data_IF_630193681393
#
_entry.id   IF_630193681393
#
_cell.length_a   1.000
_cell.length_b   1.000
_cell.length_c   1.000
_cell.angle_alpha   90.00
_cell.angle_beta   90.00
_cell.angle_gamma   90.00
#
_symmetry.space_group_name_H-M   'P 1'
#
loop_
_entity.id
_entity.type
_entity.pdbx_description
1 polymer ?
#
# COMPACT_ATOMS: atom_id res chain seq x y z
N UNK A 1 75.81 4.21 -22.88
CA UNK A 1 74.58 4.61 -24.00
C UNK A 1 73.20 4.41 -23.08
N UNK A 2 72.99 6.12 -23.04
CA UNK A 2 71.55 6.76 -21.96
C UNK A 2 70.79 6.61 -22.64
N UNK A 3 69.63 5.75 -22.31
CA UNK A 3 68.09 6.32 -23.37
C UNK A 3 67.54 6.79 -22.15
N UNK A 4 67.22 7.98 -22.51
CA UNK A 4 65.86 8.89 -21.73
C UNK A 4 64.31 8.67 -22.30
N UNK A 5 63.60 8.54 -21.79
CA UNK A 5 62.36 8.25 -22.51
C UNK A 5 61.56 9.21 -21.79
N UNK A 6 61.03 10.14 -22.84
CA UNK A 6 59.64 11.45 -22.34
C UNK A 6 58.62 10.95 -22.36
N UNK A 7 58.34 11.31 -20.53
CA UNK A 7 56.90 11.13 -20.25
C UNK A 7 55.80 12.25 -20.55
N UNK A 8 54.78 11.68 -21.53
CA UNK A 8 53.70 12.46 -21.87
C UNK A 8 52.98 12.49 -21.01
N UNK A 9 52.76 13.80 -20.43
CA UNK A 9 51.66 13.79 -19.33
C UNK A 9 50.59 14.24 -20.66
N UNK A 10 49.46 13.24 -20.25
CA UNK A 10 48.40 13.61 -21.04
C UNK A 10 47.06 14.07 -20.29
N UNK A 11 47.04 15.80 -20.42
CA UNK A 11 46.19 16.58 -20.10
C UNK A 11 44.59 15.66 -20.56
N UNK A 12 44.11 15.08 -19.14
CA UNK A 12 42.56 15.04 -19.99
C UNK A 12 41.47 16.48 -19.07
N UNK A 13 40.89 17.24 -20.01
CA UNK A 13 40.73 17.90 -19.51
C UNK A 13 39.04 17.52 -19.44
N UNK A 14 38.87 17.65 -18.33
CA UNK A 14 37.35 17.26 -17.47
C UNK A 14 36.54 18.41 -17.65
N UNK A 15 35.74 19.35 -18.78
CA UNK A 15 34.61 20.03 -18.82
C UNK A 15 33.40 19.66 -19.80
N UNK A 16 32.76 19.04 -19.17
CA UNK A 16 31.52 18.86 -20.07
C UNK A 16 30.49 18.24 -18.60
N UNK A 17 30.26 18.62 -17.81
CA UNK A 17 29.30 18.37 -16.67
C UNK A 17 27.95 19.49 -16.31
N UNK A 18 28.37 19.96 -16.57
CA UNK A 18 26.89 21.33 -16.42
C UNK A 18 25.78 21.37 -17.56
N UNK A 19 26.03 20.73 -18.75
CA UNK A 19 25.12 21.12 -20.06
C UNK A 19 23.75 19.71 -19.15
N UNK A 20 24.46 18.62 -18.99
CA UNK A 20 23.16 17.51 -19.23
C UNK A 20 22.38 17.72 -17.96
N UNK A 21 22.61 18.41 -16.69
CA UNK A 21 21.46 18.78 -15.40
C UNK A 21 21.09 20.15 -15.65
N UNK A 22 20.96 20.70 -16.53
CA UNK A 22 20.38 21.70 -16.94
C UNK A 22 19.38 21.61 -17.96
N UNK A 23 19.67 20.82 -19.04
CA UNK A 23 18.53 19.87 -19.83
C UNK A 23 18.15 19.34 -19.63
N UNK A 24 17.96 18.68 -18.71
CA UNK A 24 17.32 17.68 -17.92
C UNK A 24 16.25 18.28 -16.61
N UNK A 25 16.64 19.37 -15.69
CA UNK A 25 15.69 20.46 -15.45
C UNK A 25 14.73 20.97 -16.45
N UNK A 26 15.15 21.24 -17.44
CA UNK A 26 14.25 21.68 -17.80
C UNK A 26 13.34 21.12 -19.35
N UNK A 27 13.39 19.75 -19.17
CA UNK A 27 12.78 19.04 -19.18
C UNK A 27 10.90 18.49 -18.41
N UNK A 28 12.07 18.71 -17.09
CA UNK A 28 10.93 17.96 -16.10
C UNK A 28 10.25 19.08 -15.66
N UNK A 29 10.62 20.70 -16.10
CA UNK A 29 9.67 21.74 -16.39
C UNK A 29 8.75 21.66 -16.95
N UNK A 30 9.22 21.72 -18.82
CA UNK A 30 8.09 21.06 -19.59
C UNK A 30 7.43 20.22 -19.27
N UNK A 31 7.91 19.45 -18.39
CA UNK A 31 6.44 18.20 -18.23
C UNK A 31 5.61 18.78 -17.41
N UNK A 32 5.84 19.44 -16.00
CA UNK A 32 5.25 20.29 -15.17
C UNK A 32 4.16 21.06 -15.88
N UNK A 33 4.85 21.51 -16.95
CA UNK A 33 3.91 23.41 -17.47
C UNK A 33 3.01 21.83 -18.45
N UNK A 34 3.39 20.99 -19.59
CA UNK A 34 2.30 20.46 -19.96
C UNK A 34 1.36 19.85 -19.44
N UNK A 35 1.42 19.11 -18.23
CA UNK A 35 0.70 17.97 -17.35
C UNK A 35 -0.59 19.45 -16.87
N UNK A 36 0.14 20.46 -16.54
CA UNK A 36 -0.70 21.74 -15.83
C UNK A 36 -1.75 22.29 -17.11
N UNK A 37 -1.11 22.20 -18.69
CA UNK A 37 -2.02 22.64 -19.80
C UNK A 37 -3.00 21.41 -19.88
N UNK A 38 -2.49 20.21 -19.51
CA UNK A 38 -3.52 18.76 -20.31
C UNK A 38 -4.47 19.13 -19.12
N UNK A 39 -4.49 19.87 -17.92
CA UNK A 39 -5.63 19.26 -16.89
C UNK A 39 -6.22 20.74 -17.49
N UNK A 40 -6.00 21.82 -17.82
CA UNK A 40 -6.41 23.12 -17.76
C UNK A 40 -7.29 22.64 -19.02
N UNK A 41 -6.97 21.97 -20.19
CA UNK A 41 -7.82 21.80 -21.47
C UNK A 41 -8.77 20.76 -20.94
N UNK A 42 -8.65 19.82 -19.87
CA UNK A 42 -9.80 18.58 -19.65
C UNK A 42 -10.58 19.46 -18.67
N UNK A 43 -10.56 20.57 -18.03
CA UNK A 43 -11.53 21.43 -17.50
C UNK A 43 -12.19 22.49 -18.24
N UNK A 44 -11.44 22.06 -19.46
CA UNK A 44 -12.32 23.36 -20.39
C UNK A 44 -11.63 24.94 -20.48
N UNK A 45 -10.53 25.12 -19.53
CA UNK A 45 -10.08 26.31 -19.69
C UNK A 45 -9.02 26.41 -20.85
N UNK A 46 -9.64 26.58 -21.64
CA UNK A 46 -8.50 26.61 -23.54
C UNK A 46 -7.61 27.60 -23.09
N UNK A 47 -7.99 28.86 -22.36
CA UNK A 47 -7.21 30.20 -22.53
C UNK A 47 -5.89 29.75 -21.77
N UNK A 48 -5.62 29.16 -20.39
CA UNK A 48 -5.15 28.58 -19.28
C UNK A 48 -3.78 27.31 -19.70
N UNK A 49 -4.71 26.46 -21.01
CA UNK A 49 -4.09 25.39 -21.60
C UNK A 49 -2.88 25.93 -22.80
N UNK A 50 -2.91 27.01 -23.61
CA UNK A 50 -2.81 27.44 -24.06
C UNK A 50 -1.48 28.03 -23.54
N UNK A 51 -1.29 28.77 -22.38
CA UNK A 51 -0.30 29.98 -21.64
C UNK A 51 0.57 28.44 -21.50
N UNK A 52 0.28 27.03 -20.73
CA UNK A 52 0.96 25.65 -20.12
C UNK A 52 1.63 25.55 -21.24
N UNK A 53 1.11 24.89 -22.47
CA UNK A 53 1.57 24.17 -23.58
C UNK A 53 2.72 25.24 -23.98
N UNK A 54 2.70 26.40 -24.24
CA UNK A 54 3.24 27.26 -25.06
C UNK A 54 5.02 27.31 -24.14
N UNK A 55 4.41 27.40 -22.09
CA UNK A 55 5.50 27.43 -21.78
C UNK A 55 6.46 26.30 -21.56
N UNK A 56 5.72 25.16 -22.20
CA UNK A 56 6.25 23.65 -22.05
C UNK A 56 6.93 23.63 -23.35
N UNK A 57 6.29 24.01 -24.53
CA UNK A 57 7.06 24.24 -25.94
C UNK A 57 8.51 24.92 -25.57
N UNK A 58 8.65 26.24 -24.81
CA UNK A 58 9.52 26.95 -25.28
C UNK A 58 10.95 26.31 -24.37
N UNK A 59 10.78 25.41 -23.16
CA UNK A 59 11.84 24.87 -22.37
C UNK A 59 12.22 23.43 -22.93
N UNK A 60 11.53 23.01 -24.03
CA UNK A 60 11.56 21.41 -24.05
C UNK A 60 10.82 21.50 -25.73
N UNK A 61 10.94 22.16 -27.09
CA UNK A 61 9.92 21.83 -27.99
C UNK A 61 10.26 20.37 -28.51
N UNK A 62 8.71 20.07 -28.65
CA UNK A 62 8.25 18.68 -28.98
C UNK A 62 6.99 18.42 -30.13
N UNK A 63 7.19 17.92 -31.22
CA UNK A 63 6.03 17.88 -31.80
C UNK A 63 4.22 17.62 -31.30
N UNK A 64 4.70 16.66 -30.56
CA UNK A 64 3.49 16.47 -29.22
C UNK A 64 2.95 17.41 -28.74
N UNK A 65 3.44 18.84 -28.41
CA UNK A 65 3.17 19.77 -27.89
C UNK A 65 2.67 21.05 -28.94
N UNK A 66 3.21 20.94 -29.81
CA UNK A 66 3.12 21.92 -30.51
C UNK A 66 1.13 21.48 -31.25
N UNK A 67 1.03 19.83 -31.59
CA UNK A 67 -0.28 19.68 -31.68
C UNK A 67 -1.20 19.91 -30.53
N UNK A 68 -0.81 19.58 -29.64
CA UNK A 68 -1.45 20.35 -27.57
C UNK A 68 -2.08 21.62 -28.18
N UNK A 69 -1.17 22.71 -28.14
CA UNK A 69 -1.44 24.07 -29.10
C UNK A 69 -2.03 24.16 -29.65
N UNK A 70 -2.32 23.24 -31.32
CA UNK A 70 -3.13 23.60 -31.63
C UNK A 70 -4.32 23.53 -31.36
N UNK A 71 -4.33 22.19 -30.86
CA UNK A 71 -5.85 21.89 -30.31
C UNK A 71 -6.71 22.57 -29.37
N UNK A 72 -5.84 23.00 -28.65
CA UNK A 72 -6.23 24.70 -27.03
C UNK A 72 -6.80 26.00 -28.03
N UNK A 73 -6.08 26.09 -28.80
CA UNK A 73 -6.45 27.06 -29.87
C UNK A 73 -7.73 26.51 -30.27
N UNK A 74 -7.73 25.65 -31.40
CA UNK A 74 -9.57 24.99 -32.07
C UNK A 74 -10.32 25.32 -31.09
N UNK A 75 -9.81 24.60 -29.90
CA UNK A 75 -10.97 24.72 -28.81
C UNK A 75 -11.40 26.19 -28.58
N UNK A 76 -10.61 27.02 -28.17
CA UNK A 76 -10.42 28.32 -27.82
C UNK A 76 -11.35 29.05 -28.55
N UNK A 77 -10.95 29.06 -29.87
CA UNK A 77 -11.59 29.78 -31.35
C UNK A 77 -13.22 29.31 -31.23
N UNK A 78 -13.68 28.19 -31.07
CA UNK A 78 -15.17 27.74 -30.99
C UNK A 78 -15.60 28.36 -29.90
N UNK A 79 -15.18 28.55 -28.86
CA UNK A 79 -15.61 29.09 -27.90
C UNK A 79 -15.98 30.85 -27.65
N UNK A 80 -14.85 31.67 -28.06
CA UNK A 80 -15.27 33.02 -28.23
C UNK A 80 -15.08 33.51 -30.31
N UNK A 81 -14.91 32.65 -30.68
CA UNK A 81 -14.92 33.09 -31.88
C UNK A 81 -13.75 34.16 -32.60
N UNK A 82 -12.88 34.08 -31.68
CA UNK A 82 -11.20 35.02 -32.39
C UNK A 82 -10.62 34.52 -33.07
N UNK A 83 -10.63 35.34 -34.51
CA UNK A 83 -9.37 34.59 -35.60
C UNK A 83 -7.95 34.89 -35.31
N UNK A 84 -7.54 35.08 -34.43
CA UNK A 84 -6.53 34.67 -33.96
C UNK A 84 -6.28 33.12 -33.69
N UNK A 85 -7.13 33.06 -32.50
CA UNK A 85 -6.73 31.74 -32.21
C UNK A 85 -6.76 30.13 -33.21
N UNK A 86 -7.74 30.71 -34.60
CA UNK A 86 -7.74 29.96 -35.81
C UNK A 86 -6.42 29.94 -36.42
N UNK A 87 -6.35 31.15 -36.85
CA UNK A 87 -5.00 31.20 -37.32
C UNK A 87 -3.14 30.37 -36.61
N UNK A 88 -3.60 30.66 -35.56
CA UNK A 88 -2.73 29.85 -34.93
C UNK A 88 -3.33 28.28 -34.61
N UNK A 89 -4.03 27.74 -34.78
CA UNK A 89 -4.23 26.73 -34.72
C UNK A 89 -3.83 25.92 -35.75
N UNK A 90 -4.21 26.51 -36.76
CA UNK A 90 -3.76 26.07 -38.22
C UNK A 90 -1.95 25.97 -38.74
N UNK A 91 -1.41 27.32 -37.97
CA UNK A 91 0.27 27.23 -38.53
C UNK A 91 0.79 25.73 -37.69
N UNK A 92 0.05 25.92 -36.18
CA UNK A 92 0.87 24.68 -35.42
C UNK A 92 0.55 23.37 -35.60
N UNK A 93 -1.16 23.14 -36.17
CA UNK A 93 -0.87 22.07 -36.81
C UNK A 93 0.01 22.00 -38.18
N UNK A 94 -0.16 23.03 -39.01
CA UNK A 94 1.07 22.77 -40.32
C UNK A 94 2.55 22.28 -39.70
N UNK A 95 3.07 23.10 -38.60
CA UNK A 95 3.78 22.84 -37.97
C UNK A 95 4.51 21.52 -37.31
N UNK A 96 3.20 20.74 -36.77
CA UNK A 96 2.98 19.62 -36.35
C UNK A 96 3.17 18.65 -37.78
N UNK A 97 2.35 18.81 -38.43
CA UNK A 97 2.64 17.78 -39.83
C UNK A 97 4.08 17.28 -40.34
N UNK A 98 4.29 19.00 -40.72
CA UNK A 98 6.12 18.82 -41.00
C UNK A 98 7.07 18.36 -40.19
N UNK A 99 6.90 18.71 -38.96
CA UNK A 99 7.77 18.01 -37.87
C UNK A 99 7.79 16.66 -37.37
N UNK A 100 6.50 15.86 -38.02
CA UNK A 100 6.14 14.69 -38.03
C UNK A 100 6.55 13.81 -39.39
N UNK A 101 6.72 12.35 -39.18
CA UNK A 101 6.58 11.55 -40.30
C UNK A 101 5.66 10.94 -40.83
N UNK A 102 5.51 10.87 -42.30
CA UNK A 102 4.18 10.00 -42.26
C UNK A 102 4.11 8.70 -41.75
N UNK A 103 2.66 8.48 -41.23
CA UNK A 103 1.77 7.10 -40.29
C UNK A 103 2.71 7.23 -39.04
N UNK A 104 3.01 8.86 -38.41
CA UNK A 104 3.39 8.35 -37.09
C UNK A 104 2.43 9.66 -36.10
N UNK A 105 2.23 9.28 -35.36
CA UNK A 105 2.04 10.19 -34.23
C UNK A 105 0.27 10.57 -34.71
N UNK A 106 -0.25 12.01 -34.26
CA UNK A 106 -1.53 12.13 -34.88
C UNK A 106 -1.59 12.75 -35.84
N UNK A 107 -1.02 12.55 -36.81
CA UNK A 107 -0.82 13.71 -38.54
C UNK A 107 -1.69 13.39 -39.08
N UNK A 108 -2.65 12.50 -39.23
CA UNK A 108 -3.94 11.86 -39.72
C UNK A 108 -4.70 12.75 -38.81
N UNK A 109 -5.07 13.12 -37.72
CA UNK A 109 -6.28 14.14 -36.87
C UNK A 109 -5.70 15.39 -36.93
N UNK A 110 -4.06 16.03 -36.97
CA UNK A 110 -3.83 17.42 -37.71
C UNK A 110 -4.65 17.41 -39.08
N UNK A 111 -4.04 16.84 -39.91
CA UNK A 111 -4.51 16.81 -41.37
C UNK A 111 -6.20 16.90 -41.46
N UNK A 112 -6.65 16.19 -40.72
CA UNK A 112 -8.44 16.52 -40.76
C UNK A 112 -9.11 17.58 -39.99
N UNK A 113 -8.32 18.27 -39.00
CA UNK A 113 -8.26 19.56 -38.30
C UNK A 113 -8.13 20.93 -39.14
N UNK A 114 -7.22 20.66 -40.17
CA UNK A 114 -6.73 21.59 -41.59
C UNK A 114 -7.87 21.22 -42.36
N UNK A 115 -8.55 19.91 -42.79
CA UNK A 115 -9.41 20.22 -43.76
C UNK A 115 -10.70 21.16 -42.73
N UNK A 116 -10.94 21.14 -41.77
CA UNK A 116 -11.82 21.36 -40.82
C UNK A 116 -11.60 23.21 -40.91
N UNK A 117 -10.54 23.82 -40.78
CA UNK A 117 -10.33 24.50 -40.04
C UNK A 117 -9.91 25.97 -41.62
N UNK A 118 -9.36 25.85 -42.34
CA UNK A 118 -8.44 26.48 -43.15
C UNK A 118 -9.52 26.83 -44.08
N UNK A 119 -10.91 26.22 -44.80
CA UNK A 119 -12.01 27.07 -45.11
C UNK A 119 -12.48 27.93 -44.44
N UNK A 120 -12.82 27.84 -43.15
CA UNK A 120 -12.95 28.42 -42.23
C UNK A 120 -12.14 30.01 -42.27
N UNK A 121 -11.18 29.59 -41.89
CA UNK A 121 -10.12 31.48 -42.52
C UNK A 121 -10.25 31.71 -43.55
N UNK A 122 -10.33 31.17 -44.41
CA UNK A 122 -10.79 31.85 -45.90
C UNK A 122 -12.24 32.74 -45.85
N UNK A 123 -13.02 32.03 -45.23
CA UNK A 123 -13.89 33.00 -45.41
C UNK A 123 -13.67 34.39 -44.46
N UNK A 124 -13.04 34.14 -43.24
CA UNK A 124 -12.68 36.03 -42.73
C UNK A 124 -11.72 36.86 -43.47
N UNK A 125 -12.32 38.00 -43.26
CA UNK A 125 -11.31 38.41 -43.92
C UNK A 125 -10.16 38.92 -43.20
N UNK A 126 -8.62 39.07 -43.92
CA UNK A 126 -7.49 39.19 -43.75
C UNK A 126 -7.39 40.62 -42.37
N UNK A 127 -7.59 40.38 -41.09
CA UNK A 127 -7.07 40.79 -40.11
C UNK A 127 -5.18 41.51 -40.47
N UNK A 128 -5.27 43.00 -40.53
CA UNK A 128 -3.59 43.61 -40.41
C UNK A 128 -3.74 43.45 -39.22
N UNK A 129 -2.75 42.28 -39.14
CA UNK A 129 -2.35 41.98 -37.38
C UNK A 129 -1.66 43.04 -37.16
N UNK A 130 -2.55 44.28 -36.00
CA UNK A 130 -1.62 44.56 -35.04
C UNK A 130 -2.01 43.73 -33.87
N UNK A 131 -0.83 42.68 -33.22
CA UNK A 131 0.13 42.22 -32.28
C UNK A 131 -0.27 43.74 -31.49
N UNK A 132 -1.56 43.58 -30.58
CA UNK A 132 -2.12 43.57 -29.27
C UNK A 132 -1.00 43.07 -28.78
N UNK A 133 -0.21 44.09 -27.43
CA UNK A 133 0.40 42.99 -26.75
C UNK A 133 -0.71 42.84 -25.60
N UNK A 134 -0.69 41.65 -25.36
CA UNK A 134 -1.48 40.95 -24.45
C UNK A 134 -0.62 41.16 -23.08
N UNK A 135 -1.43 42.31 -22.36
CA UNK A 135 -0.92 42.74 -21.15
C UNK A 135 -0.57 41.65 -20.33
N UNK A 136 0.82 40.72 -20.18
CA UNK A 136 1.19 39.80 -19.31
C UNK A 136 0.49 39.77 -17.94
N UNK A 137 -0.20 39.04 -17.74
CA UNK A 137 -1.25 38.61 -16.96
C UNK A 137 -0.47 37.44 -16.13
N UNK A 138 0.18 37.93 -14.93
CA UNK A 138 0.37 37.03 -13.87
C UNK A 138 -0.86 36.03 -13.16
N UNK A 139 -0.44 34.78 -13.73
CA UNK A 139 -1.49 33.78 -13.16
C UNK A 139 -0.27 32.60 -12.43
N UNK A 140 -1.46 31.78 -11.46
CA UNK A 140 -0.85 31.00 -10.70
C UNK A 140 -2.07 29.89 -11.13
N UNK A 141 -1.41 28.62 -11.57
CA UNK A 141 -2.31 27.00 -11.88
C UNK A 141 -1.63 25.85 -10.78
N UNK A 142 -2.88 25.58 -9.52
CA UNK A 142 -2.43 24.91 -8.94
C UNK A 142 -2.94 23.65 -9.32
N UNK A 143 -2.80 22.47 -9.12
CA UNK A 143 -3.05 21.13 -9.54
C UNK A 143 -2.51 20.07 -8.32
N UNK A 144 -3.55 18.72 -8.58
CA UNK A 144 -3.13 17.65 -7.62
C UNK A 144 -3.72 16.65 -8.09
N UNK A 145 -2.53 15.48 -7.92
CA UNK A 145 -2.62 14.28 -8.83
C UNK A 145 -3.87 13.69 -8.07
N UNK A 146 -4.21 13.65 -6.67
CA UNK A 146 -5.47 13.09 -5.70
C UNK A 146 -6.65 13.33 -6.36
N UNK A 147 -7.58 12.14 -6.41
CA UNK A 147 -8.72 12.02 -7.00
C UNK A 147 -9.61 13.06 -5.14
N UNK A 148 -10.54 13.99 -6.23
CA UNK A 148 -11.28 14.50 -5.62
C UNK A 148 -10.29 15.68 -4.52
N UNK A 149 -9.50 16.11 -4.95
CA UNK A 149 -8.82 17.43 -4.47
C UNK A 149 -9.30 18.38 -4.47
N UNK A 150 -9.26 19.23 -3.68
CA UNK A 150 -9.93 20.97 -3.63
C UNK A 150 -8.82 21.46 -3.03
N UNK A 151 -9.07 22.96 -4.58
CA UNK A 151 -7.73 23.64 -3.97
C UNK A 151 -8.22 25.04 -3.45
N UNK A 152 -7.95 25.72 -2.77
CA UNK A 152 -8.01 27.09 -1.62
C UNK A 152 -6.56 27.72 -1.87
N UNK A 153 -6.93 28.72 -2.98
CA UNK A 153 -5.54 30.15 -2.71
C UNK A 153 -5.95 31.17 -1.80
N UNK A 154 -5.06 32.49 -1.02
CA UNK A 154 -5.36 33.24 -0.48
C UNK A 154 -6.92 33.12 0.06
N UNK A 155 -7.38 32.07 0.92
CA UNK A 155 -8.54 32.11 1.80
C UNK A 155 -9.94 32.43 0.47
N UNK A 156 -9.63 32.32 -0.32
CA UNK A 156 -10.62 31.94 -1.29
C UNK A 156 -11.44 30.92 -1.41
N UNK A 157 -12.66 30.57 -1.85
CA UNK A 157 -13.44 29.22 -1.70
C UNK A 157 -12.89 28.13 -2.54
N UNK A 158 -12.94 27.03 -1.88
CA UNK A 158 -12.61 25.80 -2.43
C UNK A 158 -13.01 25.40 -4.25
N UNK A 159 -12.40 25.21 -5.01
CA UNK A 159 -12.66 24.54 -6.00
C UNK A 159 -13.92 23.27 -5.62
N UNK A 160 -14.35 23.07 -7.35
CA UNK A 160 -14.56 21.66 -7.22
C UNK A 160 -14.00 20.71 -6.98
N UNK A 161 -14.72 19.39 -6.81
CA UNK A 161 -13.24 18.18 -6.33
C UNK A 161 -12.78 17.94 -7.76
N UNK A 162 -11.79 17.88 -7.66
CA UNK A 162 -10.57 16.71 -8.86
C UNK A 162 -10.37 18.46 -10.03
N UNK A 163 -10.82 19.46 -9.68
CA UNK A 163 -10.83 20.77 -10.89
C UNK A 163 -9.33 21.47 -9.88
N UNK A 164 -8.84 21.63 -11.24
CA UNK A 164 -7.24 22.90 -10.78
C UNK A 164 -8.08 24.07 -10.66
N UNK A 165 -6.82 25.01 -10.12
CA UNK A 165 -7.33 26.06 -9.44
C UNK A 165 -6.38 27.25 -10.42
N UNK A 166 -6.94 27.89 -10.72
CA UNK A 166 -6.82 29.07 -12.07
C UNK A 166 -6.76 30.19 -11.69
N UNK A 167 -5.84 31.01 -10.91
CA UNK A 167 -6.17 32.68 -10.56
C UNK A 167 -5.11 33.50 -11.05
N UNK A 168 -5.37 34.84 -11.85
CA UNK A 168 -4.98 36.07 -11.90
C UNK A 168 -4.70 36.26 -10.61
N UNK A 169 -3.22 36.51 -10.29
CA UNK A 169 -2.70 37.05 -8.81
C UNK A 169 -1.86 38.08 -9.17
N UNK A 170 -1.61 38.73 -8.28
CA UNK A 170 -0.33 39.97 -7.72
C UNK A 170 1.18 39.18 -7.89
N UNK A 171 2.08 39.91 -8.34
CA UNK A 171 3.66 39.33 -7.86
C UNK A 171 3.57 39.02 -6.30
N UNK A 172 4.01 38.04 -6.43
CA UNK A 172 4.22 37.14 -4.79
C UNK A 172 4.01 36.13 -4.26
N UNK A 173 4.21 35.65 -2.67
CA UNK A 173 3.26 34.65 -2.26
C UNK A 173 2.23 34.53 -1.87
N UNK A 174 1.88 33.19 -2.13
CA UNK A 174 0.40 33.21 -2.41
C UNK A 174 0.21 31.51 -1.62
N UNK A 175 -0.78 31.42 -0.05
CA UNK A 175 -0.27 30.28 0.30
C UNK A 175 -1.37 29.70 -0.53
N UNK A 176 -1.13 28.44 -0.90
CA UNK A 176 -2.36 27.60 -1.23
C UNK A 176 -2.76 26.41 -0.53
N UNK A 177 -4.16 26.11 0.14
CA UNK A 177 -4.44 24.93 0.58
C UNK A 177 -5.16 23.97 0.02
N UNK A 178 -4.42 22.48 0.23
CA UNK A 178 -4.87 21.52 -0.84
C UNK A 178 -5.86 20.86 0.21
N UNK A 179 -6.89 20.14 0.22
CA UNK A 179 -7.50 19.11 0.78
C UNK A 179 -7.86 17.97 -0.11
N UNK A 180 -8.20 16.71 0.40
CA UNK A 180 -8.47 15.54 -0.05
C UNK A 180 -9.05 14.58 0.82
N UNK A 181 -10.45 13.99 0.80
CA UNK A 181 -11.08 12.94 1.77
C UNK A 181 -10.21 11.52 1.53
N UNK A 182 -9.67 11.26 3.17
CA UNK A 182 -8.25 10.13 2.99
C UNK A 182 -6.72 10.08 3.24
N UNK A 183 -6.60 12.12 2.94
CA UNK A 183 -5.35 12.59 2.94
C UNK A 183 -5.17 13.85 4.31
N UNK A 184 -3.98 13.86 4.36
CA UNK A 184 -3.81 14.95 5.08
C UNK A 184 -3.86 16.20 4.09
N UNK A 185 -4.18 17.38 5.21
CA UNK A 185 -4.32 18.82 4.73
C UNK A 185 -2.80 18.97 4.04
N UNK A 186 -2.32 19.56 2.97
CA UNK A 186 -1.32 20.64 2.79
C UNK A 186 -1.93 21.88 2.56
N UNK A 187 -0.37 22.24 2.75
CA UNK A 187 -0.50 24.00 2.14
C UNK A 187 0.95 24.37 1.65
N UNK A 188 0.35 24.87 0.25
CA UNK A 188 2.04 25.62 0.07
C UNK A 188 1.90 26.51 -0.83
N UNK A 189 3.26 27.61 -0.22
CA UNK A 189 3.13 28.58 -0.79
C UNK A 189 3.68 29.14 -2.33
N UNK A 190 2.87 29.34 -3.07
CA UNK A 190 3.10 29.50 -4.28
C UNK A 190 3.71 30.98 -4.91
N UNK A 191 5.31 31.13 -5.36
CA UNK A 191 5.07 32.54 -5.56
C UNK A 191 5.04 32.78 -6.87
N UNK A 192 4.61 33.40 -7.16
CA UNK A 192 3.38 34.27 -8.22
C UNK A 192 4.72 35.31 -8.95
N UNK A 193 5.43 35.11 -9.83
CA UNK A 193 6.18 35.84 -10.54
C UNK A 193 5.83 37.07 -11.88
N UNK A 194 6.04 38.45 -12.08
CA UNK A 194 5.41 39.58 -12.78
C UNK A 194 5.06 39.01 -14.24
N UNK A 195 4.01 38.59 -14.78
CA UNK A 195 3.97 38.12 -16.25
C UNK A 195 4.08 36.73 -16.64
N UNK A 196 4.33 36.08 -15.61
CA UNK A 196 4.41 34.57 -16.02
C UNK A 196 3.30 33.59 -15.36
N UNK A 197 2.91 32.89 -15.79
CA UNK A 197 2.48 31.40 -16.16
C UNK A 197 2.97 30.25 -14.83
N UNK A 198 2.55 30.16 -13.50
CA UNK A 198 3.00 29.39 -13.07
C UNK A 198 2.56 28.06 -12.11
N UNK A 199 2.26 27.28 -13.04
CA UNK A 199 2.02 25.96 -12.41
C UNK A 199 2.62 25.61 -11.36
N UNK A 200 2.03 24.83 -10.47
CA UNK A 200 2.46 23.88 -9.11
C UNK A 200 1.42 22.51 -9.14
N UNK A 201 2.03 21.41 -8.60
CA UNK A 201 1.43 20.26 -9.04
C UNK A 201 1.78 19.66 -6.83
N UNK A 202 0.65 19.84 -6.74
CA UNK A 202 0.65 19.76 -5.24
C UNK A 202 0.05 17.83 -4.50
N UNK A 203 1.38 17.05 -4.10
CA UNK A 203 0.68 15.72 -4.24
C UNK A 203 1.05 15.60 -2.22
N UNK A 204 -0.47 15.05 -1.71
CA UNK A 204 -0.91 14.75 -0.44
C UNK A 204 -0.52 13.58 -0.38
N UNK A 205 -0.14 13.81 1.21
CA UNK A 205 -0.24 12.27 1.86
C UNK A 205 -0.83 12.07 2.64
N UNK A 206 -1.34 10.26 1.87
CA UNK A 206 -1.92 9.76 2.82
C UNK A 206 -2.44 9.66 4.22
N UNK A 207 -3.71 9.53 4.75
CA UNK A 207 -3.86 9.48 5.97
C UNK A 207 -3.84 7.57 6.39
N UNK A 208 -2.71 7.38 7.12
CA UNK A 208 -3.31 5.26 7.65
C UNK A 208 -4.19 5.43 7.95
N UNK A 209 -5.45 4.58 7.62
CA UNK A 209 -6.20 3.56 8.12
C UNK A 209 -5.86 3.38 9.47
N UNK A 210 -6.58 3.09 10.80
CA UNK A 210 -6.41 2.36 11.66
C UNK A 210 -7.00 1.01 12.03
N UNK A 211 -6.84 -0.06 12.70
CA UNK A 211 -7.42 -0.97 13.12
C UNK A 211 -7.40 -1.23 14.95
N UNK A 212 -8.63 -1.20 15.60
CA UNK A 212 -8.92 -1.41 16.53
C UNK A 212 -9.29 -2.97 16.86
N UNK A 213 -8.86 -3.68 17.82
CA UNK A 213 -8.64 -4.93 18.19
C UNK A 213 -10.24 -4.70 19.15
N UNK A 214 -11.27 -5.62 19.33
CA UNK A 214 -12.19 -5.50 20.46
C UNK A 214 -12.06 -7.00 21.43
N UNK A 215 -12.17 -6.92 22.51
CA UNK A 215 -12.03 -8.33 22.73
C UNK A 215 -10.89 -9.55 23.01
N UNK A 216 -9.86 -8.62 22.51
CA UNK A 216 -8.66 -9.50 22.20
C UNK A 216 -7.58 -8.40 22.79
N UNK A 217 -7.77 -7.63 24.00
CA UNK A 217 -7.05 -6.98 24.26
C UNK A 217 -5.18 -7.68 24.46
N UNK A 218 -4.67 -7.41 24.70
CA UNK A 218 -3.07 -7.86 24.49
C UNK A 218 -2.85 -9.43 23.97
N UNK A 219 -3.83 -9.75 23.05
CA UNK A 219 -3.30 -10.42 21.59
C UNK A 219 -2.45 -10.08 20.79
N UNK A 220 -1.30 -10.50 20.06
CA UNK A 220 -0.35 -9.92 19.24
C UNK A 220 -1.43 -9.91 17.99
N UNK A 221 -0.91 -8.78 17.38
CA UNK A 221 -1.59 -8.57 15.69
C UNK A 221 -0.58 -8.79 15.13
N UNK A 222 -0.64 -9.66 13.62
CA UNK A 222 0.16 -9.67 12.28
C UNK A 222 -0.67 -9.32 11.28
N UNK A 223 0.01 -8.41 10.53
CA UNK A 223 -0.46 -7.63 9.13
C UNK A 223 0.18 -8.34 8.44
N UNK A 224 -0.16 -8.55 7.23
CA UNK A 224 -0.04 -9.17 6.15
C UNK A 224 1.64 -10.16 6.11
N UNK A 225 1.42 -10.79 7.47
CA UNK A 225 2.52 -11.98 8.01
C UNK A 225 4.01 -11.03 8.61
N UNK A 226 3.61 -9.84 9.29
CA UNK A 226 4.69 -9.49 9.55
C UNK A 226 3.97 -8.77 11.13
N UNK A 227 4.47 -9.03 12.44
CA UNK A 227 4.27 -8.58 13.81
C UNK A 227 4.10 -6.90 13.57
N UNK A 228 2.71 -6.41 13.87
CA UNK A 228 2.51 -4.87 13.63
C UNK A 228 2.29 -4.59 15.18
N UNK A 229 2.67 -5.43 16.70
CA UNK A 229 2.00 -4.71 17.75
C UNK A 229 1.05 -5.69 18.51
N UNK A 230 0.47 -5.59 19.67
CA UNK A 230 -0.35 -6.00 20.54
C UNK A 230 -1.90 -5.11 20.50
N UNK A 231 -2.79 -6.03 20.08
CA UNK A 231 -4.38 -5.12 20.13
C UNK A 231 -4.54 -4.36 21.17
N UNK A 232 -4.59 -3.34 20.99
CA UNK A 232 -4.68 -2.20 22.17
C UNK A 232 -6.19 -0.88 22.03
N UNK A 233 -6.46 -0.35 23.01
CA UNK A 233 -7.12 0.54 22.68
C UNK A 233 -6.83 1.64 21.79
N UNK A 234 -5.59 2.12 21.61
CA UNK A 234 -4.96 2.74 21.12
C UNK A 234 -5.28 2.63 19.62
N UNK A 235 -5.41 1.48 18.87
CA UNK A 235 -5.33 0.74 17.79
C UNK A 235 -3.93 1.29 16.77
N UNK A 236 -3.87 0.11 15.78
CA UNK A 236 -2.79 -0.10 15.28
C UNK A 236 -2.96 0.79 14.01
N UNK A 237 -1.91 1.25 13.11
CA UNK A 237 -2.01 2.48 12.43
C UNK A 237 -1.45 1.58 11.02
N UNK A 238 -1.90 1.55 9.80
CA UNK A 238 -1.79 0.26 8.89
C UNK A 238 -2.47 1.31 7.72
N UNK A 239 -1.25 0.91 6.31
CA UNK A 239 -1.70 1.34 4.72
C UNK A 239 -3.40 1.57 4.35
N UNK A 240 -4.12 2.03 3.62
CA UNK A 240 -4.69 2.03 3.08
C UNK A 240 -5.15 0.49 2.51
N UNK A 241 -5.81 -0.24 2.00
CA UNK A 241 -5.68 -1.38 0.91
C UNK A 241 -6.22 -2.33 1.89
N UNK A 242 -6.35 -3.19 0.95
CA UNK A 242 -6.73 -4.96 1.46
C UNK A 242 -5.49 -5.53 2.80
N UNK A 243 -5.82 -6.11 3.83
CA UNK A 243 -4.55 -6.25 4.09
C UNK A 243 -5.38 -7.84 5.34
N UNK A 244 -4.01 -8.86 4.95
CA UNK A 244 -4.40 -10.14 5.69
C UNK A 244 -4.18 -10.04 7.28
N UNK A 245 -5.23 -10.03 7.66
CA UNK A 245 -5.01 -9.75 9.63
C UNK A 245 -5.15 -10.93 10.62
N UNK A 246 -4.04 -11.24 11.02
CA UNK A 246 -3.91 -12.68 11.81
C UNK A 246 -3.78 -12.28 13.75
N UNK A 247 -4.96 -12.20 14.60
CA UNK A 247 -4.87 -11.81 16.02
C UNK A 247 -4.23 -13.04 16.63
N UNK A 248 -3.62 -13.08 17.61
CA UNK A 248 -3.36 -14.68 18.28
C UNK A 248 -3.09 -14.49 19.83
N UNK A 249 -3.17 -14.99 20.34
CA UNK A 249 -2.97 -15.52 22.02
C UNK A 249 -2.15 -16.66 22.18
N UNK A 250 -1.39 -17.26 22.80
CA UNK A 250 -0.83 -18.12 23.56
C UNK A 250 -1.89 -19.18 23.93
N UNK A 251 -2.64 -20.08 23.45
CA UNK A 251 -3.12 -21.30 23.78
C UNK A 251 -4.39 -21.13 23.51
N UNK A 252 -5.13 -19.91 22.14
CA UNK A 252 -6.26 -19.87 21.18
C UNK A 252 -6.01 -20.12 20.15
N UNK A 253 -6.52 -20.94 19.07
CA UNK A 253 -6.94 -20.27 17.82
C UNK A 253 -6.71 -18.77 17.24
N UNK A 254 -6.29 -19.15 16.51
CA UNK A 254 -5.87 -17.43 15.80
C UNK A 254 -7.02 -17.16 15.10
N UNK A 255 -7.20 -15.98 15.04
CA UNK A 255 -7.88 -15.13 14.30
C UNK A 255 -7.60 -14.82 12.78
N UNK A 256 -8.50 -15.19 11.84
CA UNK A 256 -7.68 -14.54 10.62
C UNK A 256 -8.48 -14.04 9.43
N UNK A 257 -8.27 -12.66 9.03
CA UNK A 257 -9.27 -12.42 7.96
C UNK A 257 -8.70 -11.46 7.23
N UNK A 258 -8.68 -11.15 5.87
CA UNK A 258 -8.74 -10.54 4.93
C UNK A 258 -9.55 -9.23 5.38
N UNK A 259 -9.04 -8.10 5.66
CA UNK A 259 -9.74 -6.53 5.81
C UNK A 259 -9.52 -5.67 4.54
N UNK A 260 -10.54 -4.74 4.00
CA UNK A 260 -10.18 -3.96 3.29
C UNK A 260 -10.42 -2.88 4.04
N UNK A 261 -9.02 -1.42 4.38
CA UNK A 261 -9.05 -0.78 5.31
C UNK A 261 -9.02 0.54 3.89
N UNK A 262 -10.33 1.63 4.08
CA UNK A 262 -10.03 3.03 3.64
C UNK A 262 -9.25 4.10 4.04
N UNK A 263 -8.60 5.00 3.24
CA UNK A 263 -7.76 5.84 3.57
C UNK A 263 -8.44 7.07 5.29
N UNK A 264 -7.15 6.66 6.13
CA UNK A 264 -8.18 7.39 7.48
C UNK A 264 -8.99 6.85 8.18
N UNK A 265 -9.92 5.57 8.06
CA UNK A 265 -10.57 4.96 8.48
C UNK A 265 -10.08 4.76 9.66
N UNK A 266 -10.76 4.50 10.70
CA UNK A 266 -11.49 3.33 11.94
C UNK A 266 -11.92 2.00 11.84
N UNK A 267 -11.40 1.16 11.52
CA UNK A 267 -11.76 -0.24 11.54
C UNK A 267 -11.91 -0.67 12.79
N UNK A 268 -12.92 -1.16 13.49
CA UNK A 268 -12.91 -1.72 14.54
C UNK A 268 -13.60 -3.36 14.23
N UNK A 269 -12.91 -4.20 14.93
CA UNK A 269 -13.19 -5.74 14.44
C UNK A 269 -12.96 -6.52 15.61
N UNK A 270 -14.40 -7.31 15.97
CA UNK A 270 -14.69 -7.83 17.28
C UNK A 270 -13.65 -9.16 16.99
N UNK A 271 -12.75 -9.86 18.06
CA UNK A 271 -12.79 -10.90 17.88
C UNK A 271 -12.97 -11.68 18.97
N UNK A 272 -13.43 -12.86 18.68
CA UNK A 272 -13.32 -14.04 20.06
C UNK A 272 -12.85 -14.94 19.74
N UNK A 273 -11.25 -15.09 20.47
CA UNK A 273 -10.47 -16.02 20.46
C UNK A 273 -10.63 -17.48 21.41
N UNK A 274 -11.20 -18.31 20.61
CA UNK A 274 -11.13 -19.50 21.01
C UNK A 274 -10.22 -20.69 21.62
N UNK A 275 -10.33 -21.18 22.80
CA UNK A 275 -9.46 -22.19 23.29
C UNK A 275 -8.90 -22.96 21.84
N UNK A 276 -7.46 -22.98 22.13
CA UNK A 276 -6.82 -24.08 21.29
C UNK A 276 -7.07 -25.83 21.22
N UNK A 277 -6.97 -26.49 20.67
CA UNK A 277 -7.36 -28.10 20.79
C UNK A 277 -5.69 -28.26 21.66
N UNK A 278 -5.05 -27.92 21.23
CA UNK A 278 -3.60 -28.53 21.95
C UNK A 278 -3.17 -27.46 23.49
N UNK A 279 -4.16 -26.62 23.66
CA UNK A 279 -4.62 -25.95 25.18
C UNK A 279 -5.26 -26.86 25.93
N UNK A 280 -6.54 -27.57 24.89
CA UNK A 280 -7.94 -28.58 25.90
C UNK A 280 -7.05 -29.89 26.04
N UNK A 281 -6.20 -30.36 25.28
CA UNK A 281 -5.29 -31.92 25.43
C UNK A 281 -4.58 -31.37 26.34
N UNK A 282 -3.72 -30.47 26.54
CA UNK A 282 -3.02 -30.07 27.69
C UNK A 282 -3.96 -30.17 29.23
N UNK A 283 -4.27 -29.03 29.13
CA UNK A 283 -5.30 -29.28 30.72
C UNK A 283 -5.94 -30.66 30.93
N UNK A 284 -6.42 -31.40 29.67
CA UNK A 284 -6.62 -32.89 30.22
C UNK A 284 -5.47 -33.31 31.05
N UNK A 285 -4.79 -33.49 30.08
CA UNK A 285 -3.19 -34.49 30.66
C UNK A 285 -2.65 -33.65 31.92
N UNK A 286 -2.90 -32.35 31.93
CA UNK A 286 -2.48 -32.11 33.84
C UNK A 286 -3.52 -32.46 34.60
N UNK A 287 -4.97 -32.11 34.85
CA UNK A 287 -5.62 -32.26 35.45
C UNK A 287 -5.41 -34.39 35.68
N UNK A 288 -4.94 -35.42 34.45
CA UNK A 288 -4.94 -36.85 34.57
C UNK A 288 -3.66 -37.22 35.42
N UNK A 289 -2.88 -36.34 34.78
CA UNK A 289 -1.46 -36.12 35.34
C UNK A 289 -1.53 -36.49 36.93
N UNK A 290 -2.02 -34.86 37.14
CA UNK A 290 -2.55 -34.27 38.78
C UNK A 290 -2.90 -35.70 39.59
N UNK A 291 -4.16 -36.56 39.00
CA UNK A 291 -5.18 -36.94 39.80
C UNK A 291 -4.22 -38.69 40.10
N UNK A 292 -3.35 -38.79 38.82
CA UNK A 292 -2.18 -40.43 39.02
C UNK A 292 -1.52 -40.12 40.27
N UNK A 293 -0.69 -38.37 40.24
CA UNK A 293 0.30 -38.36 41.43
C UNK A 293 -0.69 -38.52 42.78
N UNK A 294 -1.46 -38.27 42.76
CA UNK A 294 -2.40 -37.86 44.02
C UNK A 294 -3.06 -39.41 44.51
N UNK A 295 -3.13 -40.07 43.06
CA UNK A 295 -3.79 -41.75 43.44
C UNK A 295 -2.32 -42.16 44.00
N UNK A 296 -1.35 -42.25 43.82
CA UNK A 296 0.75 -42.71 43.74
C UNK A 296 0.65 -42.12 45.59
N UNK A 297 0.34 -40.95 45.82
CA UNK A 297 0.27 -40.52 47.20
C UNK A 297 -0.76 -41.50 48.02
N UNK A 298 -2.12 -41.68 47.79
CA UNK A 298 -2.88 -42.52 48.93
C UNK A 298 -2.29 -44.29 48.68
N UNK A 299 -1.65 -45.00 47.71
CA UNK A 299 -1.41 -46.03 47.72
C UNK A 299 -0.42 -45.56 48.23
N UNK A 300 1.10 -45.17 48.67
CA UNK A 300 1.80 -45.03 49.22
C UNK A 300 1.41 -44.66 51.00
N UNK A 301 0.27 -44.13 51.04
CA UNK A 301 -0.21 -44.25 52.59
C UNK A 301 -0.97 -45.82 52.82
N UNK A 302 -1.78 -46.28 52.12
CA UNK A 302 -1.91 -47.47 52.13
C UNK A 302 -0.72 -48.74 52.22
N UNK A 303 0.36 -48.36 51.93
CA UNK A 303 1.59 -49.20 51.88
C UNK A 303 2.12 -48.92 53.54
N UNK A 304 2.25 -47.68 53.58
CA UNK A 304 2.77 -47.62 55.27
C UNK A 304 1.95 -48.29 56.08
N UNK A 305 0.43 -48.04 55.95
CA UNK A 305 -0.39 -48.96 56.54
C UNK A 305 -0.18 -50.39 56.71
N UNK A 306 -0.27 -51.16 55.97
CA UNK A 306 0.18 -52.69 55.35
C UNK A 306 1.57 -52.53 56.01
N UNK A 307 2.46 -51.97 55.89
CA UNK A 307 4.01 -51.83 57.05
C UNK A 307 4.08 -51.85 58.04
N UNK A 308 3.00 -50.90 58.93
CA UNK A 308 2.94 -50.95 60.21
C UNK A 308 1.74 -52.38 60.49
N UNK A 309 1.10 -53.10 60.06
CA UNK A 309 0.36 -54.07 60.50
C UNK A 309 1.22 -55.46 60.52
N UNK A 310 2.26 -55.13 59.00
CA UNK A 310 3.17 -56.43 59.28
C UNK A 310 4.40 -56.37 60.41
N UNK A 311 4.56 -54.91 61.06
CA UNK A 311 5.89 -54.72 62.30
C UNK A 311 5.10 -55.26 63.60
N UNK A 312 4.16 -54.84 63.53
CA UNK A 312 2.93 -55.51 64.85
C UNK A 312 3.09 -56.65 64.61
N UNK A 313 2.62 -57.76 63.84
CA UNK A 313 2.61 -59.17 63.89
C UNK A 313 4.33 -59.53 64.45
N UNK A 314 5.27 -58.73 64.26
CA UNK A 314 6.95 -59.53 64.30
C UNK A 314 6.96 -58.52 65.69
N UNK A 315 7.03 -57.49 65.72
CA UNK A 315 6.88 -57.32 67.52
C UNK A 315 5.79 -58.57 68.54
N UNK A 316 5.03 -59.00 68.48
CA UNK A 316 4.29 -60.12 69.02
C UNK A 316 5.43 -61.06 69.01
N UNK A 317 5.80 -61.26 67.84
CA UNK A 317 7.31 -62.61 68.06
C UNK A 317 8.55 -62.44 69.30
N UNK A 318 8.42 -61.26 69.60
CA UNK A 318 9.75 -61.07 70.80
C UNK A 318 8.91 -61.41 72.20
N UNK A 319 7.38 -61.31 71.79
CA UNK A 319 6.91 -61.46 73.68
C UNK A 319 5.93 -62.84 73.85
N UNK A 320 5.47 -63.44 72.21
CA UNK A 320 4.52 -64.34 72.49
C UNK A 320 4.76 -65.61 71.21
N UNK A 321 4.30 -66.88 71.21
CA UNK A 321 4.78 -67.96 69.99
C UNK A 321 3.73 -67.53 69.08
N UNK A 322 4.10 -66.86 67.83
CA UNK A 322 2.91 -66.64 66.78
C UNK A 322 2.16 -67.58 66.45
N UNK A 323 1.10 -67.33 66.14
CA UNK A 323 -0.60 -68.61 65.75
C UNK A 323 -0.25 -68.54 64.24
N UNK A 324 -0.75 -69.65 63.37
CA UNK A 324 -0.54 -69.67 61.77
C UNK A 324 -1.79 -69.15 61.27
N UNK A 325 -2.53 -67.93 62.44
CA UNK A 325 -3.76 -66.84 62.00
C UNK A 325 -2.34 -65.77 61.52
N UNK A 326 -1.44 -65.10 62.68
CA UNK A 326 -0.62 -64.46 62.97
C UNK A 326 0.46 -64.28 61.42
N UNK A 327 1.27 -65.55 61.24
CA UNK A 327 1.54 -65.80 60.18
C UNK A 327 0.98 -65.43 58.99
N UNK A 328 -0.03 -65.72 58.46
CA UNK A 328 -1.48 -65.91 57.72
C UNK A 328 -1.23 -63.92 56.99
N UNK A 329 -1.58 -63.30 58.57
CA UNK A 329 -1.55 -61.74 58.61
C UNK A 329 -0.72 -61.05 58.02
N UNK A 330 0.73 -61.21 58.61
CA UNK A 330 1.45 -61.26 57.98
C UNK A 330 2.21 -61.35 56.44
N UNK A 331 2.02 -62.88 56.09
CA UNK A 331 2.17 -62.58 54.68
C UNK A 331 1.25 -61.92 53.84
N UNK A 332 0.30 -61.78 54.20
CA UNK A 332 -0.69 -60.94 53.78
C UNK A 332 -0.59 -59.29 53.47
N UNK A 333 -0.29 -58.74 54.97
CA UNK A 333 -0.18 -57.25 54.83
C UNK A 333 1.25 -56.98 53.97
N UNK A 334 2.22 -57.86 54.18
CA UNK A 334 3.55 -57.93 53.07
C UNK A 334 3.09 -57.87 52.05
N UNK A 335 2.18 -58.82 51.37
CA UNK A 335 1.86 -59.04 50.00
C UNK A 335 0.98 -57.49 49.31
N UNK A 336 -0.44 -57.22 50.39
CA UNK A 336 -0.54 -55.79 50.05
C UNK A 336 0.07 -54.72 50.22
N UNK A 337 1.12 -54.70 50.86
CA UNK A 337 2.73 -53.44 50.74
C UNK A 337 2.88 -53.24 49.89
N UNK A 338 3.49 -54.89 49.17
CA UNK A 338 4.16 -54.98 48.04
C UNK A 338 2.77 -54.32 46.79
N UNK A 339 1.97 -54.84 46.91
CA UNK A 339 1.39 -54.30 45.37
C UNK A 339 0.88 -52.95 45.25
N UNK A 340 0.61 -52.57 46.77
CA UNK A 340 0.55 -50.77 46.97
C UNK A 340 1.67 -49.94 47.02
N UNK A 341 2.55 -50.34 46.99
CA UNK A 341 4.00 -49.90 46.55
C UNK A 341 4.23 -49.51 45.13
N UNK A 342 4.40 -50.52 44.56
CA UNK A 342 4.05 -51.09 43.10
C UNK A 342 3.12 -49.99 42.26
N UNK A 343 1.85 -50.15 42.93
CA UNK A 343 0.96 -49.24 42.41
C UNK A 343 1.35 -47.51 42.51
N UNK A 344 2.04 -47.67 43.48
CA UNK A 344 2.36 -45.46 44.14
C UNK A 344 3.28 -45.84 43.17
N UNK A 345 4.17 -46.62 42.81
CA UNK A 345 5.53 -46.29 41.34
C UNK A 345 4.47 -45.61 40.22
N UNK A 346 3.78 -46.94 39.83
CA UNK A 346 2.98 -46.37 38.73
C UNK A 346 2.07 -45.46 38.57
N UNK A 347 1.79 -45.33 39.87
CA UNK A 347 0.59 -43.83 39.97
C UNK A 347 1.46 -42.44 39.97
N UNK A 348 2.71 -42.39 40.66
CA UNK A 348 3.98 -41.27 40.35
C UNK A 348 4.41 -41.29 39.00
N UNK A 349 4.73 -42.45 38.90
CA UNK A 349 5.41 -42.13 37.75
C UNK A 349 5.09 -41.82 36.42
N UNK A 350 3.87 -42.79 36.35
CA UNK A 350 2.99 -42.09 34.96
C UNK A 350 2.01 -40.94 35.34
N UNK A 351 1.64 -40.60 36.13
CA UNK A 351 1.18 -39.05 36.73
C UNK A 351 1.69 -38.05 36.50
N UNK A 352 3.29 -38.22 36.45
CA UNK A 352 4.35 -36.69 36.60
C UNK A 352 4.43 -36.98 35.37
N UNK A 353 4.71 -38.31 34.24
CA UNK A 353 4.87 -38.17 32.89
C UNK A 353 4.24 -37.55 31.81
N UNK A 354 2.76 -38.29 32.13
CA UNK A 354 1.68 -37.34 31.45
C UNK A 354 1.15 -35.87 32.04
N UNK A 355 1.33 -35.38 33.47
CA UNK A 355 1.56 -33.89 33.42
C UNK A 355 2.79 -33.32 33.11
N UNK A 356 4.02 -33.57 32.92
CA UNK A 356 5.03 -33.23 32.12
C UNK A 356 4.79 -32.86 30.64
N UNK A 357 4.38 -33.69 30.50
CA UNK A 357 3.67 -33.85 29.16
C UNK A 357 2.56 -32.51 28.39
N UNK A 358 1.60 -32.99 29.77
CA UNK A 358 0.63 -31.96 29.75
C UNK A 358 1.21 -30.41 29.76
N UNK A 359 2.29 -30.06 30.69
CA UNK A 359 2.77 -28.76 31.08
C UNK A 359 3.89 -28.25 29.74
N UNK A 360 3.88 -29.24 29.18
CA UNK A 360 4.81 -28.90 27.71
C UNK A 360 4.14 -28.29 26.25
N UNK A 361 2.99 -28.99 26.56
CA UNK A 361 2.05 -28.52 25.35
C UNK A 361 1.05 -27.35 25.86
N UNK A 362 0.95 -27.29 27.38
CA UNK A 362 0.62 -25.92 27.49
C UNK A 362 1.55 -24.54 27.63
N UNK A 363 2.94 -25.07 27.29
CA UNK A 363 3.97 -23.74 27.62
C UNK A 363 4.18 -23.46 25.84
N UNK A 364 4.01 -24.80 25.03
CA UNK A 364 3.89 -24.52 23.51
C UNK A 364 3.68 -24.26 22.70
N UNK A 365 2.19 -23.84 23.01
CA UNK A 365 0.45 -23.38 22.87
C UNK A 365 1.11 -22.03 22.14
N UNK A 366 1.42 -21.81 20.90
CA UNK A 366 1.49 -20.47 20.03
C UNK A 366 1.11 -20.40 19.14
N UNK A 367 0.02 -19.45 18.78
CA UNK A 367 -0.45 -19.74 17.31
C UNK A 367 0.36 -19.11 16.21
N UNK A 368 0.08 -19.65 14.93
CA UNK A 368 1.41 -19.26 14.46
C UNK A 368 0.90 -18.22 13.14
N UNK A 369 1.56 -16.70 13.86
CA UNK A 369 1.04 -15.61 12.96
C UNK A 369 1.36 -14.86 11.70
N UNK A 370 2.70 -15.69 11.89
CA UNK A 370 3.89 -15.37 10.55
C UNK A 370 3.29 -15.77 9.32
N UNK A 371 2.90 -17.11 8.60
CA UNK A 371 1.91 -17.04 8.09
C UNK A 371 0.74 -17.76 8.04
N UNK A 372 0.01 -17.45 8.47
CA UNK A 372 -1.42 -17.39 8.46
C UNK A 372 -1.99 -18.45 7.73
N UNK A 373 -2.15 -19.47 7.86
CA UNK A 373 -3.75 -19.70 6.82
C UNK A 373 -4.71 -19.61 6.93
N UNK A 374 -5.50 -18.56 5.87
CA UNK A 374 -6.77 -18.85 6.26
C UNK A 374 -7.73 -19.84 6.44
N UNK A 375 -8.74 -19.53 7.25
CA UNK A 375 -9.56 -21.09 7.31
C UNK A 375 -10.34 -20.98 6.12
N UNK A 376 -10.92 -22.60 6.06
CA UNK A 376 -11.74 -22.38 4.71
C UNK A 376 -12.79 -22.24 4.57
N UNK A 377 -13.41 -21.30 5.68
CA UNK A 377 -15.04 -20.74 5.68
C UNK A 377 -14.60 -19.26 5.78
N UNK A 378 -13.30 -18.98 5.29
CA UNK A 378 -13.36 -17.54 5.42
C UNK A 378 -13.56 -16.89 3.94
N UNK A 379 -14.77 -15.95 3.78
CA UNK A 379 -14.99 -15.22 3.34
C UNK A 379 -13.50 -14.61 2.29
N UNK A 380 -13.39 -14.26 1.40
CA UNK A 380 -12.67 -13.30 0.36
C UNK A 380 -13.03 -11.94 0.48
N UNK A 381 -12.38 -10.71 0.91
CA UNK A 381 -13.23 -9.32 0.79
C UNK A 381 -13.19 -9.30 -0.83
N UNK A 382 -14.44 -9.20 -1.33
CA UNK A 382 -14.34 -9.02 -2.77
C UNK A 382 -13.28 -7.70 -3.20
N UNK A 383 -12.14 -8.21 -3.69
CA UNK A 383 -11.18 -7.18 -4.24
C UNK A 383 -11.85 -6.61 -5.21
N UNK A 384 -11.59 -4.90 -4.88
CA UNK A 384 -12.59 -3.87 -5.55
C UNK A 384 -11.63 -4.10 -6.81
N UNK A 385 -11.75 -4.14 -8.16
CA UNK A 385 -10.93 -4.15 -9.10
C UNK A 385 -9.65 -3.76 -9.12
N UNK A 386 -8.47 -4.39 -8.75
CA UNK A 386 -7.64 -3.04 -8.82
C UNK A 386 -7.60 -2.55 -9.99
N UNK A 387 -7.64 -1.34 -10.54
CA UNK A 387 -7.11 -0.65 -11.99
C UNK A 387 -5.89 -1.25 -11.58
N UNK A 388 -5.71 -2.34 -12.46
CA UNK A 388 -3.92 -2.66 -12.73
C UNK A 388 -4.08 -0.87 -14.10
N UNK A 389 -2.74 -0.71 -13.36
CA UNK A 389 -1.96 0.32 -14.24
C UNK A 389 -2.61 -0.18 -15.63
N UNK A 390 -3.41 0.25 -16.37
CA UNK A 390 -3.21 -0.55 -17.63
C UNK A 390 -2.32 -0.75 -18.07
N UNK A 391 -2.48 -2.04 -18.51
CA UNK A 391 -0.71 -2.93 -19.73
C UNK A 391 -0.43 -1.79 -20.75
N UNK A 392 0.53 -1.18 -20.58
CA UNK A 392 0.61 -0.16 -22.11
C UNK A 392 0.44 -1.08 -23.37
N UNK A 393 -0.83 -1.50 -24.21
CA UNK A 393 -1.21 -1.97 -24.62
C UNK A 393 -0.31 -1.57 -26.01
N UNK A 394 0.38 -2.27 -26.37
CA UNK A 394 1.15 -1.80 -27.93
C UNK A 394 0.06 -3.13 -28.70
N UNK A 395 -0.78 -2.75 -28.85
CA UNK A 395 -1.85 -3.91 -29.87
C UNK A 395 -1.21 -3.29 -31.35
N UNK A 396 -0.30 -4.47 -32.25
CA UNK A 396 0.09 -4.71 -33.59
C UNK A 396 -1.59 -5.62 -34.15
N UNK A 397 -2.24 -4.93 -35.14
CA UNK A 397 -3.16 -5.59 -35.46
C UNK A 397 -3.12 -5.62 -37.09
N UNK A 398 -2.39 -6.26 -37.86
CA UNK A 398 -2.55 -6.55 -39.44
C UNK A 398 -3.90 -6.30 -40.15
N UNK A 399 -3.80 -4.96 -40.65
CA UNK A 399 -4.69 -4.69 -41.75
C UNK A 399 -4.84 -4.94 -42.74
N UNK A 400 -5.96 -6.21 -43.51
CA UNK A 400 -6.03 -7.09 -44.67
C UNK A 400 -6.96 -6.34 -45.65
N UNK A 401 -7.28 -5.57 -46.42
CA UNK A 401 -7.82 -5.20 -47.27
C UNK A 401 -7.76 -5.56 -48.53
N UNK A 402 -8.49 -5.92 -49.62
CA UNK A 402 -8.25 -5.82 -50.88
C UNK A 402 -6.98 -4.76 -51.26
N UNK A 403 -5.90 -4.86 -52.22
CA UNK A 403 -5.23 -4.12 -52.38
C UNK A 403 -4.28 -3.37 -51.47
N UNK A 404 -4.33 -3.46 -50.30
CA UNK A 404 -3.66 -2.77 -49.17
C UNK A 404 -3.11 -3.82 -48.09
N UNK A 405 -1.67 -3.76 -48.04
CA UNK A 405 -1.65 -4.59 -46.73
C UNK A 405 -0.50 -3.79 -45.76
N UNK A 406 -1.28 -3.00 -44.29
CA UNK A 406 -0.82 -2.23 -43.61
C UNK A 406 -1.00 -2.51 -42.12
N UNK A 407 -0.32 -2.42 -40.97
CA UNK A 407 -0.50 -2.59 -39.72
C UNK A 407 -0.51 -1.31 -39.08
N UNK A 408 -1.83 -1.49 -38.07
CA UNK A 408 -1.90 -0.88 -36.96
C UNK A 408 -1.23 -0.60 -35.91
N UNK A 409 -0.69 0.18 -34.88
CA UNK A 409 -0.40 0.10 -34.01
C UNK A 409 -1.23 1.06 -33.17
N UNK A 410 -1.71 0.55 -32.00
CA UNK A 410 -2.12 1.62 -30.51
C UNK A 410 -1.05 1.44 -29.72
N UNK A 411 -0.73 2.77 -29.60
CA UNK A 411 -0.15 2.92 -27.87
C UNK A 411 -0.81 3.96 -26.94
N UNK A 412 -1.49 3.24 -25.97
CA UNK A 412 -2.24 3.67 -24.74
C UNK A 412 -0.82 3.96 -24.07
N UNK A 413 -0.60 5.42 -23.68
CA UNK A 413 0.30 5.87 -22.56
C UNK A 413 -0.68 6.63 -21.77
#
# INVERSE_FOLDING_TARGET
>A
MKRTIPLFLAAVSIFAAPAAHAQNADVDRAKTFFNAGARAYDAGDFTTAIEAFEAAEKLAPRPAILFSIAQAHRRQYFLDGKPEHLRVAIQDYRGYIDATPPGQGRRTDAAQALTDLVPIADKLAPDTGAKTAEAKHTKINVSSPQPGAQISCDNAAPTAPGVPLTLEVRPGNHPCKVTAAGFFDATHDVMAVEGEFVPVEVTLTERPARLIVMNANGAEVSIDGRTAGVASAAGISLPAGVHLVAIGRNGHNAYVQEVEFLRGEEKKINVDLGSSGQRKIARGALVLGGAGIVAGGVFTVIALVEEGRAKSVLEKSGTQNLTGDDLSAYDSARTARTTWTDAAIVGFGAGAAIAATGLVLYLFDTPNLTNPTMPPDAKPVPQAPMKRGEPTEIGAAPILAPGFIGGAFTARF
#
